data_IF_658652228584
#
_entry.id   IF_658652228584
#
_cell.length_a   1.000
_cell.length_b   1.000
_cell.length_c   1.000
_cell.angle_alpha   90.00
_cell.angle_beta   90.00
_cell.angle_gamma   90.00
#
_symmetry.space_group_name_H-M   'P 1'
#
loop_
_entity.id
_entity.type
_entity.pdbx_description
1 polymer ?
#
# COMPACT_ATOMS: atom_id res chain seq x y z
N UNK A 1 6.85 -15.10 0.58
CA UNK A 1 5.93 -15.24 1.63
C UNK A 1 5.10 -15.52 1.14
N UNK A 2 4.89 -16.32 0.18
CA UNK A 2 3.47 -16.55 -0.50
C UNK A 2 2.15 -15.54 -0.70
N UNK A 3 2.56 -14.21 -0.83
CA UNK A 3 1.50 -13.14 -0.90
C UNK A 3 0.98 -13.34 -2.28
N UNK A 4 -0.71 -12.54 -1.60
CA UNK A 4 -1.56 -12.62 -2.88
C UNK A 4 -0.32 -11.27 -3.74
N UNK A 5 -1.04 -11.54 -5.21
CA UNK A 5 -0.43 -10.68 -6.01
C UNK A 5 -0.83 -9.08 -5.90
N UNK A 6 -1.99 -9.03 -5.43
CA UNK A 6 -2.60 -7.80 -5.34
C UNK A 6 -1.67 -7.06 -3.86
N UNK A 7 -1.42 -7.69 -3.06
CA UNK A 7 -0.26 -7.43 -1.94
C UNK A 7 0.98 -6.69 -3.20
N UNK A 8 1.59 -7.58 -3.56
CA UNK A 8 2.86 -7.38 -4.26
C UNK A 8 3.12 -6.16 -5.43
N UNK A 9 1.49 -5.80 -5.64
CA UNK A 9 0.99 -4.79 -6.21
C UNK A 9 1.32 -3.51 -5.29
N UNK A 10 0.32 -3.81 -4.63
CA UNK A 10 0.45 -2.68 -3.59
C UNK A 10 1.71 -2.29 -2.85
N UNK A 11 2.49 -3.18 -2.60
CA UNK A 11 4.07 -3.13 -1.84
C UNK A 11 4.47 -2.06 -2.95
N UNK A 12 4.52 -2.71 -4.51
CA UNK A 12 5.53 -1.86 -5.15
C UNK A 12 5.01 0.00 -5.26
N UNK A 13 3.63 0.07 -5.22
CA UNK A 13 2.94 1.09 -5.59
C UNK A 13 2.77 1.98 -4.32
N UNK A 14 2.78 1.65 -2.98
CA UNK A 14 2.29 2.44 -1.74
C UNK A 14 2.43 3.65 -1.60
N UNK A 15 3.63 4.52 -1.98
CA UNK A 15 4.04 5.10 -2.03
C UNK A 15 3.83 6.19 -3.41
N UNK A 16 3.27 5.62 -4.56
CA UNK A 16 3.39 6.20 -5.95
C UNK A 16 2.69 7.93 -5.99
N UNK A 17 2.17 8.13 -4.70
CA UNK A 17 1.66 9.42 -4.61
C UNK A 17 2.48 10.30 -4.35
N UNK A 18 3.21 10.09 -3.47
CA UNK A 18 4.16 11.00 -2.61
C UNK A 18 4.30 12.48 -2.97
N UNK A 19 5.03 12.58 -4.68
CA UNK A 19 5.49 13.43 -5.43
C UNK A 19 4.46 13.85 -5.99
N UNK A 20 3.24 14.03 -5.58
CA UNK A 20 1.95 14.80 -5.44
C UNK A 20 0.96 15.18 -5.00
N UNK A 21 0.84 14.08 -3.76
CA UNK A 21 0.12 14.22 -2.58
C UNK A 21 0.68 13.82 -1.57
N UNK A 22 1.65 14.56 -0.99
CA UNK A 22 2.66 14.03 -0.02
C UNK A 22 1.89 14.12 1.82
N UNK A 23 1.31 15.01 1.45
CA UNK A 23 -0.03 14.95 3.01
C UNK A 23 -1.07 13.89 2.84
N UNK A 24 -1.25 13.50 1.97
CA UNK A 24 -2.01 12.15 2.03
C UNK A 24 -2.07 11.06 0.98
N UNK A 25 -0.87 10.82 0.83
CA UNK A 25 -0.06 10.22 0.17
C UNK A 25 -0.83 8.34 -0.38
N UNK A 26 -0.95 8.01 1.01
CA UNK A 26 -1.50 6.92 1.92
C UNK A 26 -2.68 6.46 0.84
N UNK A 27 -3.76 7.71 1.13
CA UNK A 27 -5.16 7.78 0.79
C UNK A 27 -5.24 7.78 -0.74
N UNK A 28 -4.09 8.49 -1.48
CA UNK A 28 -3.80 8.77 -2.87
C UNK A 28 -4.32 7.64 -3.56
N UNK A 29 -2.60 7.19 -3.30
CA UNK A 29 -2.55 5.32 -4.00
C UNK A 29 -3.41 4.28 -3.32
N UNK A 30 -3.76 4.85 -2.17
CA UNK A 30 -5.57 3.58 -2.33
C UNK A 30 -6.07 3.60 -3.43
N UNK A 31 -6.76 5.36 -3.14
CA UNK A 31 -8.05 5.52 -4.53
C UNK A 31 -7.26 4.91 -5.60
N UNK A 32 -6.05 5.17 -5.78
CA UNK A 32 -6.04 4.20 -7.63
C UNK A 32 -5.82 2.84 -7.29
N UNK A 33 -5.90 2.36 -6.47
CA UNK A 33 -5.29 0.81 -6.24
C UNK A 33 -7.31 0.37 -6.27
N UNK A 34 -7.78 0.49 -4.78
CA UNK A 34 -9.20 0.41 -5.02
C UNK A 34 -9.74 0.01 -6.01
N UNK A 35 -10.14 0.20 -7.43
CA UNK A 35 -10.56 -0.74 -8.56
C UNK A 35 -10.08 -2.25 -8.83
N UNK A 36 -8.87 -2.68 -8.62
CA UNK A 36 -8.39 -3.41 -9.16
C UNK A 36 -7.87 -4.29 -8.18
N UNK A 37 -8.11 -4.00 -6.08
CA UNK A 37 -7.31 -4.89 -5.28
C UNK A 37 -8.84 -5.14 -3.73
N UNK A 38 -8.32 -6.15 -3.61
CA UNK A 38 -9.37 -6.63 -2.65
C UNK A 38 -9.47 -5.58 -1.20
N UNK A 39 -10.45 -6.08 -0.58
CA UNK A 39 -10.71 -4.73 0.63
C UNK A 39 -9.42 -4.64 1.68
N UNK A 40 -9.03 -5.79 2.10
CA UNK A 40 -7.62 -6.16 2.75
C UNK A 40 -6.85 -5.29 2.27
N UNK A 41 -6.20 -5.12 1.06
CA UNK A 41 -5.15 -4.57 0.07
C UNK A 41 -5.37 -2.85 0.33
N UNK A 42 -6.91 -2.82 -0.19
CA UNK A 42 -6.77 -1.62 -0.29
C UNK A 42 -7.03 -0.57 1.07
N UNK A 43 -7.42 -1.30 2.17
CA UNK A 43 -7.35 -0.77 3.84
C UNK A 43 -5.75 -0.87 4.21
N UNK A 44 -5.31 -1.36 3.77
CA UNK A 44 -4.12 -1.55 4.41
C UNK A 44 -2.71 -0.51 3.21
N UNK A 45 -3.05 -0.07 2.22
CA UNK A 45 -2.50 0.71 1.35
C UNK A 45 -3.02 2.52 2.22
N UNK A 46 -4.13 2.20 3.05
CA UNK A 46 -4.96 4.03 3.02
C UNK A 46 -4.53 3.97 4.16
N UNK A 47 -4.23 3.33 5.14
CA UNK A 47 -3.47 3.81 6.52
C UNK A 47 -2.41 3.37 6.54
N UNK A 48 -1.39 2.65 5.58
CA UNK A 48 -0.04 2.53 5.51
C UNK A 48 0.92 3.75 6.01
N UNK A 49 0.79 5.12 5.75
CA UNK A 49 1.48 6.15 6.15
C UNK A 49 1.25 6.04 8.10
N UNK A 50 0.01 6.28 7.94
CA UNK A 50 -0.65 6.28 10.01
C UNK A 50 0.53 5.10 10.27
N UNK A 51 0.53 3.94 10.21
CA UNK A 51 0.96 2.87 10.65
C UNK A 51 2.17 2.92 11.23
N UNK A 52 2.98 2.97 9.35
CA UNK A 52 4.41 3.34 9.49
C UNK A 52 5.23 4.32 10.69
N UNK A 53 3.99 5.41 10.42
CA UNK A 53 4.36 6.51 11.52
C UNK A 53 4.87 5.64 13.18
N UNK A 54 4.10 4.46 13.29
CA UNK A 54 5.11 3.76 14.57
C UNK A 54 6.89 3.99 14.90
N UNK A 55 7.19 3.93 13.52
CA UNK A 55 8.71 3.97 13.51
C UNK A 55 9.22 4.92 13.37
N UNK A 56 8.58 6.51 13.06
CA UNK A 56 9.48 7.91 13.38
C UNK A 56 8.44 9.03 13.78
N UNK A 57 7.36 8.70 14.20
CA UNK A 57 6.45 9.95 14.39
C UNK A 57 7.02 10.32 16.06
N UNK A 58 7.31 9.47 17.06
CA UNK A 58 8.52 9.95 17.94
C UNK A 58 9.68 10.43 18.45
N UNK A 59 10.11 10.99 16.68
CA UNK A 59 11.20 11.79 16.21
C UNK A 59 10.76 12.75 16.57
N UNK A 60 9.79 13.59 15.99
CA UNK A 60 9.02 14.41 15.68
C UNK A 60 7.66 14.82 16.47
N UNK A 61 7.84 14.38 17.92
CA UNK A 61 6.74 14.96 19.01
C UNK A 61 5.42 14.23 18.34
N UNK A 62 5.41 13.19 17.81
CA UNK A 62 4.38 12.90 17.52
C UNK A 62 3.88 11.06 17.84
N UNK A 63 2.84 11.22 18.11
CA UNK A 63 2.25 10.13 18.80
C UNK A 63 1.89 8.38 17.77
N UNK A 64 3.36 8.07 17.99
CA UNK A 64 3.91 6.68 17.31
C UNK A 64 2.47 5.65 17.48
N UNK A 65 1.72 5.82 18.37
CA UNK A 65 0.54 4.96 18.46
C UNK A 65 -0.38 5.27 17.90
N UNK A 66 -0.65 6.31 16.95
CA UNK A 66 -1.82 6.76 16.40
C UNK A 66 -2.16 5.72 15.97
N UNK A 67 -2.08 5.04 15.52
CA UNK A 67 -2.35 3.65 14.41
C UNK A 67 -3.55 2.92 15.57
N UNK A 68 -3.49 2.66 16.91
CA UNK A 68 -3.89 2.30 17.30
C UNK A 68 -5.91 2.81 17.37
N UNK A 69 -6.03 3.68 16.69
CA UNK A 69 -7.56 4.43 16.60
C UNK A 69 -7.92 3.53 15.51
N UNK A 70 -7.21 2.65 15.10
CA UNK A 70 -7.77 1.29 14.40
C UNK A 70 -7.28 0.00 14.58
N UNK A 71 -7.58 -0.69 16.10
CA UNK A 71 -7.54 -1.39 16.81
C UNK A 71 -8.66 -2.32 16.71
N UNK A 72 -9.92 -1.85 16.42
CA UNK A 72 -11.00 -3.00 16.14
C UNK A 72 -10.79 -3.07 14.74
N UNK A 73 -10.31 -2.80 14.10
CA UNK A 73 -9.91 -3.59 12.50
C UNK A 73 -9.51 -4.70 12.40
N UNK A 74 -10.37 -5.81 11.61
CA UNK A 74 -9.76 -7.20 10.84
C UNK A 74 -8.53 -6.86 10.67
N UNK A 75 -8.26 -5.91 9.66
CA UNK A 75 -6.90 -5.64 9.10
C UNK A 75 -5.58 -5.31 9.99
N UNK A 76 -6.23 -4.58 10.71
CA UNK A 76 -5.10 -4.00 11.81
C UNK A 76 -3.67 -4.74 11.91
N UNK A 77 -3.83 -6.30 12.04
CA UNK A 77 -2.40 -6.96 11.94
C UNK A 77 -1.82 -6.79 11.11
N UNK A 78 -2.35 -7.21 9.78
CA UNK A 78 -2.00 -7.18 8.16
C UNK A 78 -1.28 -5.85 7.91
N UNK A 79 -1.67 -4.57 8.53
CA UNK A 79 -1.01 -3.63 8.14
C UNK A 79 0.29 -3.11 9.19
N UNK A 80 0.33 -4.00 10.44
CA UNK A 80 1.44 -3.86 11.55
C UNK A 80 2.61 -4.28 10.60
N UNK A 81 2.41 -5.59 9.70
CA UNK A 81 2.65 -6.85 9.33
C UNK A 81 4.05 -5.98 7.77
N UNK A 82 2.64 -5.53 6.92
CA UNK A 82 3.11 -4.74 5.98
C UNK A 82 4.56 -3.64 6.24
N UNK A 83 4.06 -2.92 7.12
CA UNK A 83 4.68 -1.81 8.04
C UNK A 83 6.10 -2.44 7.84
N UNK A 84 6.11 -3.64 8.79
CA UNK A 84 7.29 -3.99 9.17
C UNK A 84 8.19 -4.93 7.97
N UNK A 85 7.61 -5.22 7.29
CA UNK A 85 8.23 -6.21 6.14
C UNK A 85 8.44 -5.45 4.75
N UNK A 86 7.45 -4.70 4.67
CA UNK A 86 7.39 -3.84 3.08
C UNK A 86 7.86 -2.74 3.02
N UNK A 87 7.67 -1.69 3.94
CA UNK A 87 7.38 -0.48 4.00
C UNK A 87 8.82 0.10 4.52
N UNK A 88 8.87 0.31 6.20
CA UNK A 88 9.63 1.12 6.79
C UNK A 88 11.26 0.41 6.80
N UNK A 89 11.63 -1.10 6.49
CA UNK A 89 12.97 -1.69 6.06
C UNK A 89 13.89 -1.69 4.68
N UNK A 90 12.92 -0.90 3.42
CA UNK A 90 13.24 -0.79 2.47
C UNK A 90 13.94 0.47 2.21
N UNK A 91 14.82 1.30 2.84
CA UNK A 91 16.11 2.63 3.06
C UNK A 91 16.80 1.89 2.94
N UNK A 92 17.52 0.90 2.84
CA UNK A 92 19.29 0.87 2.27
C UNK A 92 19.59 0.67 0.60
N UNK A 93 20.10 1.75 0.54
CA UNK A 93 20.73 1.84 -1.11
C UNK A 93 21.17 0.71 -1.73
N UNK A 94 21.89 -0.28 -1.06
CA UNK A 94 22.87 -1.08 -1.07
C UNK A 94 21.83 -2.32 -1.29
N UNK A 95 20.40 -2.75 -1.06
CA UNK A 95 20.09 -4.10 -0.84
C UNK A 95 19.44 -4.31 -2.23
N UNK A 96 19.91 -5.45 -2.75
CA UNK A 96 19.71 -5.90 -4.15
C UNK A 96 18.35 -5.89 -4.33
N UNK A 97 17.73 -5.03 -5.43
CA UNK A 97 16.61 -4.79 -5.95
C UNK A 97 16.10 -5.10 -7.03
N UNK A 98 15.03 -5.43 -7.42
CA UNK A 98 14.02 -6.46 -8.67
C UNK A 98 14.08 -5.21 -9.50
N UNK A 99 14.28 -5.42 -10.50
CA UNK A 99 13.82 -4.65 -11.87
C UNK A 99 12.53 -4.26 -12.31
N UNK A 100 11.82 -3.47 -12.12
CA UNK A 100 10.81 -2.67 -12.40
C UNK A 100 9.39 -3.99 -13.96
N UNK A 101 10.73 -4.55 -14.53
CA UNK A 101 10.06 -5.35 -15.63
C UNK A 101 9.56 -6.41 -14.60
N UNK A 102 10.40 -6.93 -14.04
CA UNK A 102 10.24 -8.29 -13.16
C UNK A 102 8.88 -8.15 -12.35
N UNK A 103 7.98 -7.37 -11.66
CA UNK A 103 6.73 -6.57 -11.83
C UNK A 103 6.04 -6.45 -12.55
N UNK A 104 6.25 -6.46 -14.13
CA UNK A 104 4.85 -6.50 -15.18
C UNK A 104 4.38 -7.21 -15.37
N UNK A 105 4.24 -8.56 -15.10
CA UNK A 105 3.21 -9.36 -15.66
C UNK A 105 2.41 -8.96 -14.52
N UNK A 106 2.69 -9.33 -13.06
CA UNK A 106 1.89 -8.91 -11.72
C UNK A 106 0.64 -7.62 -12.10
N UNK A 107 1.93 -6.82 -12.32
CA UNK A 107 0.87 -5.27 -12.62
C UNK A 107 -0.11 -5.35 -13.64
N UNK A 108 0.23 -6.25 -14.95
CA UNK A 108 -1.06 -6.48 -16.21
C UNK A 108 -1.93 -7.27 -15.45
N UNK A 109 -1.71 -7.95 -14.80
CA UNK A 109 -2.59 -8.98 -14.04
C UNK A 109 -3.86 -7.93 -13.07
N UNK A 110 -2.88 -7.13 -12.32
CA UNK A 110 -3.96 -6.61 -11.64
C UNK A 110 -5.13 -5.39 -12.12
N UNK A 111 -4.20 -4.53 -13.23
CA UNK A 111 -4.78 -3.60 -13.33
C UNK A 111 -5.74 -4.06 -15.03
N UNK A 112 -5.41 -5.43 -15.26
CA UNK A 112 -6.53 -5.54 -16.74
C UNK A 112 -7.73 -6.18 -15.69
N UNK A 113 -8.19 -6.50 -14.74
CA UNK A 113 -9.70 -6.82 -13.90
C UNK A 113 -10.47 -5.75 -14.22
N UNK A 114 -11.61 -5.87 -14.46
CA UNK A 114 -13.01 -4.97 -13.99
C UNK A 114 -12.99 -4.76 -12.95
N UNK A 115 -13.33 -3.34 -12.70
CA UNK A 115 -13.32 -2.19 -11.75
C UNK A 115 -14.32 -2.60 -11.08
N UNK A 116 -14.02 -3.08 -9.68
CA UNK A 116 -14.93 -2.87 -8.38
C UNK A 116 -15.93 -1.96 -8.00
N UNK A 117 -14.98 -1.05 -8.39
CA UNK A 117 -15.49 0.99 -8.41
C UNK A 117 -16.71 1.05 -8.85
N UNK A 118 -17.99 1.08 -9.18
CA UNK A 118 -19.23 1.73 -9.97
C UNK A 118 -18.78 3.25 -10.54
N UNK A 119 -18.65 3.26 -11.53
CA UNK A 119 -18.25 4.42 -12.21
C UNK A 119 -17.47 4.40 -13.78
N UNK A 120 -16.57 3.38 -13.53
CA UNK A 120 -15.81 3.34 -15.06
C UNK A 120 -16.53 2.25 -15.85
N UNK A 121 -16.82 2.51 -17.54
CA UNK A 121 -17.21 1.74 -18.21
C UNK A 121 -16.47 -0.25 -18.36
N UNK A 122 -16.42 -0.75 -18.36
CA UNK A 122 -15.66 -1.79 -18.85
C UNK A 122 -14.62 -1.74 -20.12
N UNK A 123 -13.21 -1.41 -19.37
CA UNK A 123 -12.73 -1.23 -20.61
C UNK A 123 -13.06 -2.72 -21.71
N UNK A 124 -13.37 -2.68 -22.89
CA UNK A 124 -13.24 -3.68 -24.14
C UNK A 124 -12.02 -4.68 -23.85
N UNK A 125 -12.18 -5.63 -24.01
CA UNK A 125 -11.49 -6.66 -23.86
C UNK A 125 -10.58 -6.97 -25.02
#
# INVERSE_FOLDING_TARGET
NDEPVDMVVAALLHDVADGFAPENHSDAAAALLRPYVDEETHWVIKYHGLFQGYYYFHHHDGDRDAREMHKDSPYYDRCVDFCHEYDQNCFDPNYPVMDLQDFRPMLDEVFSRPSIVPGVAPLPG
#
